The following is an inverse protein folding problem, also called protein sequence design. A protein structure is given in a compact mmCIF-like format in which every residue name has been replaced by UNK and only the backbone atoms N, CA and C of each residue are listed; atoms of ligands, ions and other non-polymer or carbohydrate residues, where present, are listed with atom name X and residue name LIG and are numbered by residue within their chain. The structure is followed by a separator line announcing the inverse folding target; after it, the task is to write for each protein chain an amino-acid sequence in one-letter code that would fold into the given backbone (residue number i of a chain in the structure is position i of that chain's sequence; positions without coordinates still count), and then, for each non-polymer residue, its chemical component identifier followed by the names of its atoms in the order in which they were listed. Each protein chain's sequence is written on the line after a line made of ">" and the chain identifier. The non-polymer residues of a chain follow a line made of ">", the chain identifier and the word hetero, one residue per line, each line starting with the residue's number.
data_IF_449337511531
#
_entry.id   IF_449337511531
#
_cell.length_a   1.000
_cell.length_b   1.000
_cell.length_c   1.000
_cell.angle_alpha   90.00
_cell.angle_beta   90.00
_cell.angle_gamma   90.00
#
_symmetry.space_group_name_H-M   'P 1'
#
loop_
_entity.id
_entity.type
_entity.pdbx_description
1 polymer ?
#
# COMPACT_ATOMS: atom_id res chain seq x y z
N UNK A 1 8.70 -28.88 9.45
CA UNK A 1 10.21 -28.85 9.10
C UNK A 1 10.88 -28.27 10.59
N UNK A 2 12.03 -28.56 10.19
CA UNK A 2 13.20 -27.98 11.35
C UNK A 2 13.56 -26.60 10.66
N UNK A 3 14.26 -25.58 11.36
CA UNK A 3 15.13 -25.01 10.97
C UNK A 3 16.29 -25.00 10.79
N UNK A 4 16.68 -26.28 11.09
CA UNK A 4 18.08 -26.62 9.77
C UNK A 4 17.73 -27.09 8.92
N UNK A 5 16.99 -28.11 8.66
CA UNK A 5 16.15 -28.50 7.39
C UNK A 5 15.80 -26.96 6.52
N UNK A 6 15.02 -25.89 6.93
CA UNK A 6 14.99 -24.75 6.18
C UNK A 6 16.09 -23.94 6.12
N UNK A 7 16.63 -23.73 6.52
CA UNK A 7 18.41 -23.35 6.22
C UNK A 7 18.97 -24.41 5.19
N UNK A 8 19.11 -25.70 5.62
CA UNK A 8 19.72 -26.76 4.33
C UNK A 8 19.20 -26.41 2.78
N UNK A 9 18.15 -25.90 2.66
CA UNK A 9 16.97 -25.75 1.97
C UNK A 9 17.07 -24.36 1.37
N UNK A 10 17.22 -23.48 2.07
CA UNK A 10 17.85 -21.82 1.46
C UNK A 10 19.51 -21.99 0.73
N UNK A 11 20.20 -22.82 1.11
CA UNK A 11 21.44 -22.82 0.67
C UNK A 11 21.86 -23.46 -0.37
N UNK A 12 20.18 -24.59 -0.80
CA UNK A 12 20.31 -25.66 -1.98
C UNK A 12 19.67 -24.48 -2.97
N UNK A 13 18.71 -24.03 -2.49
CA UNK A 13 18.03 -22.93 -3.70
C UNK A 13 18.73 -21.63 -3.86
N UNK A 14 19.29 -21.06 -3.01
CA UNK A 14 20.15 -19.48 -3.34
C UNK A 14 20.60 -19.90 -4.87
N UNK A 15 21.86 -20.84 -5.27
CA UNK A 15 22.12 -20.42 -6.42
C UNK A 15 20.79 -20.57 -8.10
N UNK A 16 19.87 -20.72 -7.78
CA UNK A 16 18.69 -20.91 -8.62
C UNK A 16 17.58 -19.51 -8.31
N UNK A 17 17.53 -18.83 -7.09
CA UNK A 17 17.37 -17.03 -6.42
C UNK A 17 18.19 -16.44 -7.38
N UNK A 18 19.38 -16.75 -7.45
CA UNK A 18 20.44 -15.71 -7.94
C UNK A 18 20.48 -15.88 -9.52
N UNK A 19 20.32 -16.74 -9.92
CA UNK A 19 19.85 -17.13 -11.52
C UNK A 19 18.11 -16.11 -12.01
N UNK A 20 17.80 -16.50 -11.26
CA UNK A 20 16.36 -16.08 -11.49
C UNK A 20 16.08 -14.23 -11.17
N UNK A 21 17.06 -13.72 -10.31
CA UNK A 21 17.07 -12.57 -10.15
C UNK A 21 18.15 -12.02 -11.19
N UNK A 22 19.18 -12.18 -11.64
CA UNK A 22 19.63 -11.93 -12.76
C UNK A 22 18.95 -11.90 -13.89
N UNK A 23 17.78 -13.04 -14.59
CA UNK A 23 16.95 -13.23 -15.54
C UNK A 23 15.60 -11.81 -15.33
N UNK A 24 15.24 -11.97 -13.79
CA UNK A 24 14.34 -10.82 -13.74
C UNK A 24 14.95 -9.39 -13.98
N UNK A 25 16.48 -9.39 -14.20
CA UNK A 25 16.74 -8.02 -14.49
C UNK A 25 17.37 -7.72 -15.88
N UNK A 26 16.46 -8.63 -16.95
CA UNK A 26 16.61 -8.10 -18.07
C UNK A 26 15.16 -7.52 -18.36
N UNK A 27 13.98 -7.15 -17.35
CA UNK A 27 13.10 -6.61 -17.78
C UNK A 27 13.07 -5.32 -16.58
N UNK A 28 13.45 -5.87 -15.38
CA UNK A 28 13.82 -4.73 -14.58
C UNK A 28 15.26 -4.43 -13.67
N UNK A 29 15.97 -3.66 -14.30
CA UNK A 29 17.16 -3.91 -13.82
C UNK A 29 17.60 -2.94 -12.63
N UNK A 30 16.96 -2.78 -11.42
CA UNK A 30 17.32 -3.02 -10.05
C UNK A 30 17.64 -4.29 -9.75
N UNK A 31 16.69 -5.48 -10.51
CA UNK A 31 16.78 -6.45 -9.71
C UNK A 31 18.42 -6.95 -9.83
N UNK A 32 19.33 -6.34 -10.80
CA UNK A 32 20.84 -6.68 -10.72
C UNK A 32 21.54 -5.93 -10.03
N UNK A 33 20.96 -4.71 -9.46
CA UNK A 33 22.01 -3.43 -8.81
C UNK A 33 21.82 -4.63 -7.20
N UNK A 34 22.91 -4.18 -6.25
CA UNK A 34 22.87 -4.06 -4.70
C UNK A 34 23.03 -5.81 -4.04
N UNK A 35 23.05 -6.52 -5.06
CA UNK A 35 23.39 -7.71 -4.95
C UNK A 35 24.07 -8.41 -3.42
N UNK A 36 25.09 -7.61 -2.91
CA UNK A 36 25.85 -7.65 -2.03
C UNK A 36 25.04 -7.62 -0.55
N UNK A 37 24.00 -6.50 -0.50
CA UNK A 37 22.96 -6.45 0.51
C UNK A 37 21.99 -7.37 1.08
N UNK A 38 21.59 -8.47 -0.58
CA UNK A 38 21.00 -9.38 0.02
C UNK A 38 21.84 -11.09 0.12
N UNK A 39 23.41 -10.72 0.36
CA UNK A 39 23.90 -11.29 0.64
C UNK A 39 24.92 -11.44 2.21
N UNK A 40 23.88 -10.40 2.48
CA UNK A 40 24.71 -9.98 3.69
C UNK A 40 25.54 -9.07 3.71
N UNK A 41 26.16 -8.57 2.82
CA UNK A 41 27.22 -7.88 2.81
C UNK A 41 26.58 -6.11 2.71
N UNK A 42 26.31 -5.07 3.37
CA UNK A 42 25.10 -3.96 2.95
C UNK A 42 26.63 -3.40 2.81
N UNK A 43 26.73 -2.32 1.80
CA UNK A 43 27.37 -1.15 1.96
C UNK A 43 26.86 0.13 2.97
N UNK A 44 26.84 0.05 4.63
CA UNK A 44 26.82 1.20 5.15
C UNK A 44 27.26 1.43 5.92
N UNK A 45 27.58 3.15 6.14
CA UNK A 45 28.04 3.76 7.43
C UNK A 45 28.12 3.72 8.53
N UNK A 46 29.11 2.92 9.67
CA UNK A 46 28.72 2.51 10.90
C UNK A 46 27.90 4.03 11.44
N UNK A 47 27.04 3.56 12.16
CA UNK A 47 26.79 5.35 12.76
C UNK A 47 26.56 4.45 14.71
N UNK A 48 26.47 5.66 15.48
CA UNK A 48 26.33 5.51 16.66
C UNK A 48 24.77 5.68 17.18
N UNK A 49 23.84 6.15 15.92
CA UNK A 49 22.27 6.80 15.91
C UNK A 49 21.81 5.38 16.57
N UNK A 50 20.64 5.65 17.48
CA UNK A 50 19.85 4.11 17.51
C UNK A 50 18.86 3.84 16.46
N UNK A 51 19.20 2.76 15.83
CA UNK A 51 18.85 2.68 14.85
C UNK A 51 17.67 1.26 14.85
N UNK A 52 16.09 1.79 14.76
CA UNK A 52 15.61 1.38 14.57
C UNK A 52 15.18 0.50 13.23
N UNK A 53 15.03 -0.79 12.99
CA UNK A 53 14.79 -0.98 11.54
C UNK A 53 13.56 -1.68 11.48
N UNK A 54 13.03 -0.81 10.09
CA UNK A 54 11.22 -1.36 9.37
C UNK A 54 11.95 -2.45 8.20
N UNK A 55 11.08 -3.17 8.22
CA UNK A 55 11.14 -4.24 6.94
C UNK A 55 9.55 -4.07 6.17
N UNK A 56 9.57 -3.43 5.17
CA UNK A 56 8.27 -3.39 4.12
C UNK A 56 8.57 -3.97 2.99
N UNK A 57 8.12 -5.12 2.18
CA UNK A 57 8.68 -5.73 1.22
C UNK A 57 8.64 -4.92 -0.42
N UNK A 58 6.97 -4.43 -0.01
CA UNK A 58 7.38 -3.79 -1.71
C UNK A 58 6.85 -2.55 -1.60
N UNK A 59 6.30 -1.93 -2.08
CA UNK A 59 5.56 -0.21 -2.91
C UNK A 59 4.28 -0.25 -1.83
N UNK A 60 3.62 -1.22 -1.87
CA UNK A 60 2.15 -1.10 -0.76
C UNK A 60 2.75 -1.48 0.56
N UNK A 61 3.32 -2.29 1.53
CA UNK A 61 3.68 -2.04 2.62
C UNK A 61 5.09 -0.96 2.87
N UNK A 62 5.53 -0.16 1.46
CA UNK A 62 6.62 0.54 1.75
C UNK A 62 5.74 2.05 2.33
N UNK A 63 4.49 1.99 1.21
CA UNK A 63 3.47 3.47 2.13
C UNK A 63 2.94 2.65 3.01
N UNK A 64 2.29 2.00 3.31
CA UNK A 64 1.61 1.60 4.36
C UNK A 64 2.53 1.49 5.72
N UNK A 65 4.13 1.59 6.01
CA UNK A 65 5.08 1.90 6.84
C UNK A 65 5.12 3.70 6.81
N UNK A 66 4.64 4.38 5.93
CA UNK A 66 5.05 5.79 5.48
C UNK A 66 4.47 6.25 7.22
N UNK A 67 3.32 6.24 7.58
CA UNK A 67 2.86 6.82 9.08
C UNK A 67 3.73 6.39 10.39
N UNK A 68 4.14 5.23 10.05
CA UNK A 68 4.71 4.26 11.05
C UNK A 68 6.39 4.59 11.06
N UNK A 69 6.82 5.58 9.91
CA UNK A 69 8.52 5.65 10.22
C UNK A 69 8.41 7.27 10.50
N UNK A 70 7.34 7.87 9.97
CA UNK A 70 7.36 9.81 10.31
C UNK A 70 6.85 9.65 11.88
N UNK A 71 6.41 8.77 12.10
CA UNK A 71 6.19 9.00 14.39
C UNK A 71 7.59 8.38 15.12
N UNK A 72 7.54 7.22 14.32
CA UNK A 72 8.74 6.77 15.10
C UNK A 72 10.31 7.79 14.65
N UNK A 73 10.57 8.51 13.34
CA UNK A 73 11.49 10.02 13.41
C UNK A 73 11.05 10.86 14.55
N UNK A 74 9.84 11.13 14.43
CA UNK A 74 9.40 12.24 15.67
C UNK A 74 9.47 11.75 17.00
N UNK A 75 9.21 10.56 17.29
CA UNK A 75 9.34 9.94 18.82
C UNK A 75 10.56 10.09 19.44
N UNK A 76 11.33 9.34 18.03
CA UNK A 76 12.77 9.54 18.79
C UNK A 76 13.56 10.11 17.76
N UNK A 77 14.27 11.58 18.18
CA UNK A 77 14.56 12.51 17.35
C UNK A 77 16.43 11.77 16.63
N UNK A 78 17.10 11.81 17.44
CA UNK A 78 18.57 10.90 17.29
C UNK A 78 18.24 9.86 17.02
N UNK A 79 17.56 8.82 16.53
CA UNK A 79 17.25 7.62 15.52
C UNK A 79 17.84 7.83 14.30
N UNK A 80 17.61 6.63 13.29
CA UNK A 80 18.30 6.13 11.89
C UNK A 80 17.15 4.85 11.83
N UNK A 81 16.27 5.52 11.15
CA UNK A 81 15.33 4.25 10.32
C UNK A 81 16.62 3.49 9.32
N UNK A 82 16.59 2.13 9.59
CA UNK A 82 16.58 1.04 8.24
C UNK A 82 15.32 0.48 7.83
N UNK A 83 15.70 1.17 6.96
CA UNK A 83 13.98 0.64 6.02
C UNK A 83 14.91 -0.11 4.99
N UNK A 84 13.98 -1.49 5.25
CA UNK A 84 14.72 -2.76 3.92
C UNK A 84 13.53 -3.39 3.22
N UNK A 85 14.15 -3.88 1.82
CA UNK A 85 12.96 -3.76 1.33
C UNK A 85 13.58 -5.06 0.12
N UNK A 86 12.53 -6.25 -0.41
CA UNK A 86 13.10 -7.29 -1.28
C UNK A 86 12.73 -6.39 -2.68
N UNK A 87 11.82 -6.06 -2.95
CA UNK A 87 11.93 -5.35 -4.55
C UNK A 87 12.49 -4.30 -4.96
N UNK A 88 13.20 -3.69 -6.27
CA UNK A 88 13.47 -2.98 -6.51
C UNK A 88 12.05 -1.46 -6.55
N UNK A 89 11.36 -1.86 -6.89
CA UNK A 89 10.10 -0.60 -7.06
C UNK A 89 9.94 -0.20 -5.16
N UNK A 90 10.12 -1.46 -4.46
CA UNK A 90 9.96 -0.81 -3.29
C UNK A 90 10.71 0.21 -2.90
N UNK A 91 12.15 -0.30 -3.07
CA UNK A 91 13.37 0.80 -2.70
C UNK A 91 13.47 1.76 -3.14
N UNK A 92 12.78 2.53 -4.63
CA UNK A 92 12.49 3.09 -5.15
C UNK A 92 11.18 4.36 -4.33
N UNK A 93 10.51 3.58 -4.00
CA UNK A 93 9.22 3.86 -3.11
C UNK A 93 10.08 4.50 -1.68
N UNK A 94 10.51 3.99 -1.24
CA UNK A 94 11.02 4.46 0.02
C UNK A 94 12.20 5.22 -0.13
N UNK A 95 13.00 5.40 -1.06
CA UNK A 95 13.46 6.66 -1.93
C UNK A 95 12.62 7.68 -2.05
N UNK A 96 11.47 7.76 -2.58
CA UNK A 96 10.56 8.71 -3.00
C UNK A 96 10.34 9.35 -1.58
N UNK A 97 9.64 8.57 -1.22
CA UNK A 97 9.06 9.15 0.60
C UNK A 97 9.77 9.67 1.50
N UNK A 98 10.86 9.15 1.73
CA UNK A 98 11.74 9.47 2.73
C UNK A 98 13.08 9.76 2.48
N UNK A 99 13.10 10.20 1.45
CA UNK A 99 14.64 10.70 0.63
C UNK A 99 15.24 12.34 1.60
N UNK A 100 13.75 12.76 1.69
CA UNK A 100 14.00 14.27 2.23
C UNK A 100 14.29 14.18 3.71
N UNK A 101 14.67 12.64 4.40
CA UNK A 101 14.95 12.75 6.01
C UNK A 101 16.48 12.38 5.90
N UNK A 102 17.45 12.35 4.59
CA UNK A 102 18.97 12.22 4.55
C UNK A 102 19.49 11.00 5.05
N UNK A 103 20.51 11.58 6.13
CA UNK A 103 20.92 9.81 6.48
C UNK A 103 20.03 9.14 7.96
N UNK A 104 19.08 10.31 8.22
CA UNK A 104 18.28 9.29 8.91
C UNK A 104 17.26 8.77 8.42
N UNK A 105 17.14 8.05 7.30
CA UNK A 105 16.55 7.14 7.18
C UNK A 105 17.66 6.15 5.61
N UNK A 106 18.23 5.40 5.98
CA UNK A 106 19.05 4.51 5.31
C UNK A 106 17.55 3.05 4.85
N UNK A 107 18.51 2.89 3.40
CA UNK A 107 17.55 1.84 2.81
C UNK A 107 18.71 0.57 2.21
N UNK A 108 18.38 -0.42 2.67
CA UNK A 108 19.06 -2.14 2.09
C UNK A 108 17.90 -3.08 1.66
N UNK A 109 18.74 -3.69 0.85
CA UNK A 109 17.86 -5.27 0.82
C UNK A 109 18.18 -5.82 2.44
N UNK A 110 16.63 -6.59 2.29
CA UNK A 110 17.02 -7.94 3.38
C UNK A 110 17.70 -9.07 2.55
N UNK A 111 18.31 -9.31 3.84
CA UNK A 111 19.47 -10.62 3.56
C UNK A 111 18.56 -12.06 3.54
N UNK A 112 19.39 -12.84 2.14
CA UNK A 112 18.13 -13.92 2.20
C UNK A 112 18.49 -14.35 3.52
N UNK A 113 17.24 -15.75 4.37
CA UNK A 113 17.17 -16.05 5.26
C UNK A 113 17.63 -17.03 5.56
N UNK A 114 19.13 -16.75 5.55
CA UNK A 114 20.38 -18.02 6.16
C UNK A 114 21.11 -17.00 7.52
N UNK A 115 20.96 -18.28 8.11
CA UNK A 115 21.82 -17.69 9.50
C UNK A 115 22.97 -16.79 9.28
N UNK A 116 23.82 -17.34 8.41
CA UNK A 116 25.17 -16.57 8.00
C UNK A 116 24.75 -15.26 7.45
N UNK A 117 24.14 -15.09 6.45
CA UNK A 117 23.41 -13.87 6.10
C UNK A 117 23.03 -12.57 6.64
N UNK A 118 22.10 -13.43 8.09
CA UNK A 118 21.51 -12.50 8.77
C UNK A 118 22.18 -11.90 9.63
N UNK A 119 23.51 -13.24 10.04
CA UNK A 119 23.98 -12.35 11.19
C UNK A 119 24.96 -11.58 10.85
N UNK A 120 25.73 -11.70 9.50
CA UNK A 120 26.35 -10.29 9.22
C UNK A 120 25.39 -9.02 9.09
N UNK A 121 24.38 -9.34 8.31
CA UNK A 121 23.83 -8.09 8.61
C UNK A 121 23.29 -7.39 9.99
N UNK A 122 22.82 -8.08 11.04
CA UNK A 122 22.90 -7.19 12.34
C UNK A 122 24.09 -7.12 12.80
N UNK A 123 25.36 -7.85 12.38
CA UNK A 123 26.53 -7.33 13.22
C UNK A 123 26.98 -5.89 12.14
N UNK A 124 26.60 -5.59 11.43
CA UNK A 124 26.82 -4.16 10.46
C UNK A 124 25.63 -3.13 10.94
N UNK A 125 24.48 -3.66 11.01
CA UNK A 125 23.79 -2.71 11.46
C UNK A 125 23.15 -2.14 13.08
N UNK A 126 23.17 -3.74 14.11
CA UNK A 126 23.02 -3.25 15.08
C UNK A 126 21.96 -2.72 15.34
N UNK A 127 20.63 -3.13 14.83
CA UNK A 127 19.29 -2.20 15.43
C UNK A 127 19.11 -2.85 16.92
N UNK A 128 18.11 -1.41 17.43
CA UNK A 128 17.64 -1.76 18.97
C UNK A 128 16.15 -2.93 18.67
N UNK A 129 15.66 -2.48 17.72
CA UNK A 129 14.25 -3.06 17.12
C UNK A 129 14.31 -3.52 15.86
N UNK A 130 13.38 -4.90 16.10
CA UNK A 130 13.53 -5.32 14.16
C UNK A 130 11.81 -5.31 14.23
N UNK A 131 11.20 -4.26 13.06
CA UNK A 131 10.00 -4.00 12.91
C UNK A 131 9.26 -4.50 11.71
N UNK A 132 8.79 -5.92 11.74
CA UNK A 132 8.29 -6.46 10.18
C UNK A 132 6.87 -6.13 10.27
N UNK A 133 7.03 -5.62 9.31
CA UNK A 133 5.39 -5.18 8.05
C UNK A 133 4.15 -6.12 7.99
N UNK A 134 2.98 -6.61 8.19
CA UNK A 134 2.05 -7.13 7.60
C UNK A 134 2.60 -8.97 8.10
N UNK A 135 2.89 -9.53 7.06
CA UNK A 135 2.76 -11.04 7.44
C UNK A 135 4.31 -11.70 6.99
N UNK A 136 5.27 -11.12 7.42
CA UNK A 136 6.52 -11.26 6.96
C UNK A 136 6.94 -11.93 8.06
N UNK A 137 7.02 -13.23 7.83
CA UNK A 137 7.58 -14.02 8.89
C UNK A 137 8.84 -14.99 8.48
N UNK A 138 10.06 -14.64 8.95
CA UNK A 138 11.50 -15.60 8.44
C UNK A 138 11.82 -16.14 9.71
N UNK A 139 11.83 -17.33 9.49
CA UNK A 139 12.35 -17.79 10.77
C UNK A 139 14.18 -17.88 11.05
N UNK A 140 14.94 -18.19 10.11
CA UNK A 140 16.41 -17.68 10.65
C UNK A 140 16.67 -15.96 11.10
N UNK A 141 15.80 -15.45 10.40
CA UNK A 141 16.04 -13.59 10.81
C UNK A 141 15.49 -13.46 12.51
N UNK A 142 14.08 -14.07 12.47
CA UNK A 142 13.82 -13.77 13.92
C UNK A 142 14.54 -14.80 15.07
N UNK A 143 15.54 -15.94 14.61
CA UNK A 143 15.92 -16.63 15.16
C UNK A 143 17.43 -15.97 15.24
N UNK A 144 17.80 -15.22 14.21
CA UNK A 144 18.94 -13.98 14.62
C UNK A 144 18.90 -12.88 15.33
N UNK A 145 17.82 -12.33 15.11
CA UNK A 145 17.85 -11.48 15.71
C UNK A 145 17.42 -11.75 17.66
N UNK A 146 16.78 -13.01 18.23
CA UNK A 146 17.02 -13.17 19.15
C UNK A 146 17.98 -13.48 19.49
N UNK A 147 19.08 -14.24 19.20
CA UNK A 147 20.67 -14.42 19.43
C UNK A 147 21.30 -12.88 19.91
N UNK A 148 20.61 -12.40 18.75
CA UNK A 148 21.42 -10.86 18.72
C UNK A 148 20.92 -10.16 20.16
N UNK A 149 19.83 -10.55 20.67
CA UNK A 149 19.11 -9.40 21.83
C UNK A 149 18.32 -8.52 21.53
N UNK A 150 17.82 -8.85 19.86
CA UNK A 150 17.04 -7.55 19.22
C UNK A 150 15.81 -8.00 19.21
N UNK A 151 14.98 -7.16 20.24
CA UNK A 151 13.34 -7.43 19.61
C UNK A 151 12.59 -7.41 18.79
N UNK A 152 11.77 -8.37 18.21
CA UNK A 152 11.00 -8.04 17.11
C UNK A 152 9.40 -7.97 16.90
N UNK A 153 9.57 -7.08 16.56
CA UNK A 153 7.73 -6.72 16.38
C UNK A 153 7.26 -6.96 15.12
N UNK A 154 6.01 -7.65 15.21
CA UNK A 154 5.26 -7.84 13.53
C UNK A 154 4.17 -6.99 14.04
N UNK A 155 4.05 -6.00 13.13
CA UNK A 155 3.43 -4.95 12.92
C UNK A 155 2.04 -4.50 11.77
N UNK A 156 1.21 -4.16 11.63
CA UNK A 156 -0.09 -4.64 11.04
C UNK A 156 0.38 -5.55 9.83
N UNK A 157 -0.29 -6.20 11.55
CA UNK A 157 -0.02 -7.35 10.67
C UNK A 157 -1.74 -7.93 10.84
N UNK A 158 -1.66 -8.87 9.71
CA UNK A 158 -2.45 -9.61 8.41
C UNK A 158 -2.40 -10.89 8.96
N UNK A 159 -3.46 -11.77 9.13
CA UNK A 159 -3.54 -13.69 8.61
C UNK A 159 -4.16 -14.45 8.37
N UNK A 160 -4.24 -14.11 6.83
CA UNK A 160 -5.94 -15.02 6.49
C UNK A 160 -5.81 -16.52 7.07
N UNK A 161 -6.98 -16.66 6.64
CA UNK A 161 -7.30 -18.74 6.95
C UNK A 161 -6.37 -19.51 6.22
N UNK A 162 -6.23 -18.80 4.80
CA UNK A 162 -5.34 -19.51 3.38
C UNK A 162 -4.22 -19.34 4.33
N UNK A 163 -3.37 -18.10 4.57
CA UNK A 163 -1.84 -18.06 5.31
C UNK A 163 -1.72 -19.27 6.66
N UNK A 164 -2.98 -19.02 7.48
CA UNK A 164 -2.85 -19.71 8.77
C UNK A 164 -2.62 -21.18 8.52
N UNK A 165 -3.03 -21.92 6.86
CA UNK A 165 -3.26 -23.22 7.17
C UNK A 165 -2.09 -23.66 6.01
N UNK A 166 -1.44 -22.50 5.52
CA UNK A 166 -0.14 -22.85 5.16
C UNK A 166 0.99 -22.82 5.62
N UNK A 167 0.48 -22.23 6.81
CA UNK A 167 1.68 -21.60 8.24
C UNK A 167 1.88 -23.19 9.37
N UNK A 168 0.79 -23.44 9.32
CA UNK A 168 0.34 -24.59 10.51
C UNK A 168 0.90 -26.15 9.24
N UNK A 169 1.16 -25.94 7.98
CA UNK A 169 2.03 -27.31 7.55
C UNK A 169 3.60 -26.78 7.86
N UNK A 170 3.80 -25.75 7.95
CA UNK A 170 5.15 -25.89 8.59
C UNK A 170 5.56 -26.18 9.71
N UNK A 171 4.84 -26.41 10.35
CA UNK A 171 4.85 -27.34 11.67
C UNK A 171 5.49 -26.85 12.76
N UNK A 172 6.29 -27.18 13.26
CA UNK A 172 7.17 -26.59 14.61
C UNK A 172 7.78 -25.05 14.25
N UNK A 173 8.40 -24.70 12.94
CA UNK A 173 9.27 -24.36 12.27
C UNK A 173 8.96 -22.83 12.59
N UNK A 174 7.07 -22.45 12.01
CA UNK A 174 6.26 -21.42 12.23
C UNK A 174 6.13 -21.24 13.30
N UNK A 175 6.11 -22.35 14.61
CA UNK A 175 5.71 -21.96 15.69
C UNK A 175 6.28 -21.56 16.70
N UNK A 176 7.48 -21.83 16.47
CA UNK A 176 9.01 -21.22 16.61
C UNK A 176 9.37 -20.17 16.42
N UNK A 177 9.07 -19.82 15.45
CA UNK A 177 9.01 -18.70 14.87
C UNK A 177 8.00 -17.63 15.00
N UNK A 178 6.68 -17.67 15.52
CA UNK A 178 5.89 -17.02 16.02
C UNK A 178 5.92 -16.77 17.36
N UNK A 179 6.15 -17.55 18.30
CA UNK A 179 6.49 -17.80 19.90
C UNK A 179 7.90 -16.77 20.00
N UNK A 180 8.90 -16.83 19.29
CA UNK A 180 9.67 -15.88 19.13
C UNK A 180 9.75 -14.44 19.10
N UNK A 181 8.20 -14.20 18.49
CA UNK A 181 8.07 -12.52 18.27
C UNK A 181 7.33 -12.07 19.16
N UNK A 182 7.72 -10.95 20.22
CA UNK A 182 7.55 -10.89 21.36
C UNK A 182 6.39 -10.09 21.57
N UNK A 183 5.96 -9.30 20.34
CA UNK A 183 4.71 -8.02 20.31
C UNK A 183 4.57 -8.20 18.82
N UNK A 184 3.07 -8.69 18.50
CA UNK A 184 2.35 -8.55 17.36
C UNK A 184 1.14 -7.23 17.46
N UNK A 185 1.48 -6.32 16.83
CA UNK A 185 0.31 -5.30 16.57
C UNK A 185 -0.70 -6.18 15.65
N UNK A 186 -2.08 -6.45 15.76
CA UNK A 186 -2.55 -6.97 14.19
C UNK A 186 -3.65 -6.38 14.60
N UNK A 187 -4.23 -6.14 12.77
CA UNK A 187 -5.05 -5.08 12.19
C UNK A 187 -6.48 -5.26 12.77
N UNK A 188 -7.17 -6.53 12.96
CA UNK A 188 -8.08 -7.00 13.39
C UNK A 188 -8.50 -8.32 14.65
N UNK A 189 -9.28 -8.14 14.74
CA UNK A 189 -9.07 -9.46 16.21
C UNK A 189 -9.37 -10.79 15.48
N UNK A 190 -9.80 -10.72 14.36
CA UNK A 190 -10.17 -12.08 13.53
C UNK A 190 -8.70 -12.67 13.33
N UNK A 191 -7.39 -11.40 13.13
CA UNK A 191 -6.13 -11.81 12.79
C UNK A 191 -5.30 -11.95 13.63
N UNK A 192 -5.93 -11.01 15.05
CA UNK A 192 -5.12 -11.39 16.07
C UNK A 192 -5.25 -13.14 16.68
N UNK A 193 -6.29 -13.57 16.81
CA UNK A 193 -7.09 -14.82 16.86
C UNK A 193 -6.06 -15.86 16.49
N UNK A 194 -6.16 -15.35 14.70
CA UNK A 194 -5.31 -16.99 14.34
C UNK A 194 -3.70 -16.57 14.56
N UNK A 195 -3.26 -15.62 14.80
CA UNK A 195 -1.74 -15.20 15.53
C UNK A 195 -2.04 -16.09 16.73
N UNK A 196 -2.20 -15.47 17.18
CA UNK A 196 -2.22 -16.38 18.56
C UNK A 196 -2.86 -17.58 18.60
N UNK A 197 -3.13 -18.48 17.51
CA UNK A 197 -2.97 -19.58 17.55
C UNK A 197 -1.66 -20.06 17.15
N UNK A 198 -0.92 -19.57 16.84
CA UNK A 198 0.32 -20.05 16.17
C UNK A 198 1.55 -19.90 17.55
N UNK A 199 0.89 -19.31 18.24
CA UNK A 199 1.82 -19.49 19.94
C UNK A 199 2.80 -17.96 20.08
N UNK A 200 2.39 -16.61 19.09
CA UNK A 200 2.96 -15.24 19.66
C UNK A 200 2.35 -15.02 21.05
N UNK A 201 3.58 -14.70 21.92
CA UNK A 201 2.88 -14.76 23.39
C UNK A 201 2.24 -13.04 23.58
N UNK A 202 2.51 -12.11 22.87
CA UNK A 202 1.62 -10.75 22.90
C UNK A 202 1.53 -10.17 21.84
N UNK A 203 -0.54 -10.47 21.56
CA UNK A 203 -1.19 -9.79 20.19
C UNK A 203 -1.57 -8.85 21.15
N UNK A 204 -1.91 -7.62 20.62
CA UNK A 204 -2.60 -6.32 20.68
C UNK A 204 -3.43 -5.96 19.51
N UNK A 205 -4.68 -5.78 19.37
CA UNK A 205 -5.03 -5.18 18.21
C UNK A 205 -5.36 -4.01 18.56
N UNK A 206 -4.28 -3.54 16.80
CA UNK A 206 -4.00 -1.83 16.77
C UNK A 206 -5.53 -1.25 15.49
N UNK A 207 -5.51 -2.11 14.76
CA UNK A 207 -6.26 -1.57 13.60
C UNK A 207 -5.44 -1.38 12.73
N UNK A 208 -5.49 -1.32 11.29
CA UNK A 208 -4.72 -1.09 10.33
C UNK A 208 -4.21 0.70 9.60
N UNK A 209 -2.40 0.48 10.10
CA UNK A 209 -2.14 1.79 10.06
C UNK A 209 -2.48 2.57 8.48
N UNK A 210 -3.00 1.59 7.79
CA UNK A 210 -3.34 2.59 6.45
C UNK A 210 -4.30 3.62 6.56
N UNK A 211 -5.46 3.52 7.66
CA UNK A 211 -6.25 4.15 8.01
C UNK A 211 -5.54 5.54 8.32
N UNK A 212 -4.38 5.51 8.86
CA UNK A 212 -3.66 6.61 9.03
C UNK A 212 -3.35 7.87 8.07
N UNK A 213 -3.72 7.35 6.84
CA UNK A 213 -3.20 8.37 6.18
C UNK A 213 -3.71 9.89 6.30
N UNK A 214 -3.01 10.85 5.96
CA UNK A 214 -3.13 12.41 6.30
C UNK A 214 -3.20 12.94 4.68
N UNK A 215 -4.13 13.00 4.04
CA UNK A 215 -3.76 13.71 2.78
C UNK A 215 -2.87 15.00 2.95
N UNK A 216 -2.07 15.12 2.22
CA UNK A 216 -0.79 16.63 2.19
C UNK A 216 -1.26 17.64 1.95
N UNK A 217 -1.39 18.66 2.20
CA UNK A 217 -1.61 20.09 1.87
C UNK A 217 -1.03 20.17 0.87
N UNK A 218 -0.38 19.89 0.37
CA UNK A 218 0.58 20.50 -1.15
C UNK A 218 -0.70 19.76 -2.05
N UNK A 219 -0.96 18.60 -1.77
CA UNK A 219 -1.90 17.39 -2.81
C UNK A 219 -3.45 17.82 -2.59
N UNK A 220 -3.64 18.85 -1.37
CA UNK A 220 -5.61 19.80 -1.43
C UNK A 220 -5.12 20.70 -2.15
N UNK A 221 -4.28 21.48 -2.12
CA UNK A 221 -4.08 22.43 -2.80
C UNK A 221 -3.78 22.51 -4.34
N UNK A 222 -3.31 21.20 -4.86
CA UNK A 222 -3.50 20.65 -6.35
C UNK A 222 -4.57 19.93 -6.67
N UNK A 223 -5.13 19.89 -5.75
CA UNK A 223 -6.34 19.33 -6.21
C UNK A 223 -7.48 20.37 -6.50
N UNK A 224 -7.60 21.42 -5.49
CA UNK A 224 -8.32 22.39 -5.21
C UNK A 224 -8.16 23.57 -6.90
N UNK A 225 -6.79 22.93 -7.64
CA UNK A 225 -6.28 24.07 -8.31
C UNK A 225 -6.75 23.22 -9.71
N UNK A 226 -6.93 21.84 -9.64
CA UNK A 226 -7.32 20.83 -10.87
C UNK A 226 -8.85 20.57 -10.89
N UNK A 227 -9.57 21.34 -9.68
CA UNK A 227 -11.39 21.29 -9.47
C UNK A 227 -11.42 22.55 -10.62
N UNK A 228 -10.64 23.97 -9.94
CA UNK A 228 -10.88 25.07 -10.67
C UNK A 228 -10.65 25.26 -12.32
N UNK A 229 -9.36 24.21 -12.43
CA UNK A 229 -9.54 23.80 -14.13
C UNK A 229 -10.28 22.99 -14.75
N UNK A 230 -10.93 22.48 -13.92
CA UNK A 230 -12.08 21.93 -14.35
C UNK A 230 -13.72 22.61 -14.49
N UNK A 231 -13.61 24.25 -14.29
CA UNK A 231 -14.57 25.20 -14.23
C UNK A 231 -15.81 24.29 -13.32
N UNK A 232 -15.18 23.56 -11.81
CA UNK A 232 -16.35 23.08 -11.03
C UNK A 232 -17.18 21.89 -12.03
N UNK A 233 -16.86 21.72 -13.13
CA UNK A 233 -17.61 20.49 -13.78
C UNK A 233 -17.67 19.34 -12.72
N UNK A 234 -19.22 18.59 -12.85
CA UNK A 234 -19.13 17.29 -11.97
C UNK A 234 -18.19 16.22 -12.55
N UNK A 235 -17.38 16.05 -11.76
CA UNK A 235 -16.00 15.03 -12.41
C UNK A 235 -16.66 13.82 -11.24
N UNK A 236 -16.43 12.92 -12.08
CA UNK A 236 -16.37 11.21 -11.96
C UNK A 236 -15.20 10.53 -11.97
N UNK A 237 -14.25 9.74 -11.01
CA UNK A 237 -13.09 9.89 -11.17
C UNK A 237 -12.90 8.42 -11.43
N UNK A 238 -12.76 7.55 -12.38
CA UNK A 238 -11.68 6.07 -12.47
C UNK A 238 -10.47 5.59 -11.46
N UNK A 239 -10.27 5.46 -9.71
CA UNK A 239 -9.21 5.70 -9.73
C UNK A 239 -8.34 4.62 -9.47
N UNK A 240 -7.22 4.39 -10.15
CA UNK A 240 -6.11 2.98 -10.62
C UNK A 240 -6.53 2.63 -11.31
N UNK A 241 -7.13 2.74 -12.17
CA UNK A 241 -7.90 1.55 -13.25
C UNK A 241 -6.26 0.43 -13.51
N UNK A 242 -7.07 -0.35 -14.20
CA UNK A 242 -6.35 -1.85 -14.63
C UNK A 242 -6.49 -1.80 -16.09
N UNK A 243 -5.60 -2.83 -16.81
CA UNK A 243 -6.07 -3.40 -17.59
C UNK A 243 -7.04 -4.13 -18.09
N UNK A 244 -8.06 -3.76 -19.09
CA UNK A 244 -9.35 -4.37 -19.26
C UNK A 244 -10.84 -2.82 -19.02
N UNK A 245 -10.10 -2.54 -17.52
CA UNK A 245 -10.98 -1.66 -17.15
C UNK A 245 -11.47 -0.43 -17.91
N UNK A 246 -10.54 0.04 -18.62
CA UNK A 246 -11.04 1.49 -18.86
C UNK A 246 -11.88 1.37 -20.27
N UNK A 247 -11.63 0.58 -20.89
CA UNK A 247 -12.93 -0.05 -22.03
C UNK A 247 -13.63 -0.44 -21.52
N UNK A 248 -14.29 -0.89 -20.50
CA UNK A 248 -15.36 -1.35 -20.04
C UNK A 248 -16.08 0.25 -19.59
N UNK A 249 -15.36 0.80 -18.54
CA UNK A 249 -15.69 1.87 -18.54
C UNK A 249 -15.50 2.93 -19.37
N UNK A 250 -15.23 3.35 -20.66
CA UNK A 250 -15.15 4.28 -21.54
C UNK A 250 -16.82 3.68 -22.65
N UNK A 251 -16.92 2.66 -22.61
CA UNK A 251 -17.97 1.99 -23.60
C UNK A 251 -19.55 2.36 -22.76
N UNK A 252 -19.42 2.08 -21.27
CA UNK A 252 -20.46 2.34 -20.31
C UNK A 252 -20.73 3.90 -20.43
N UNK A 253 -19.78 4.33 -20.32
CA UNK A 253 -20.06 6.30 -20.24
C UNK A 253 -20.34 7.10 -21.05
N UNK A 254 -19.89 6.50 -22.54
CA UNK A 254 -20.72 6.81 -24.15
C UNK A 254 -22.08 6.00 -24.09
N UNK A 255 -22.68 5.07 -23.63
CA UNK A 255 -23.97 4.77 -23.74
C UNK A 255 -24.58 5.27 -22.40
N UNK A 256 -24.56 6.00 -21.72
CA UNK A 256 -25.54 6.69 -20.93
C UNK A 256 -25.58 8.37 -21.62
N UNK A 257 -26.95 7.97 -21.59
CA UNK A 257 -26.85 9.62 -22.19
C UNK A 257 -27.97 10.57 -20.96
N UNK A 258 -27.81 10.02 -19.78
CA UNK A 258 -28.66 10.66 -18.83
C UNK A 258 -27.56 12.05 -18.28
N UNK A 259 -26.60 11.66 -18.91
CA UNK A 259 -24.91 12.85 -17.93
C UNK A 259 -25.54 13.91 -17.46
N UNK A 260 -25.38 14.54 -16.42
CA UNK A 260 -25.23 16.01 -15.73
C UNK A 260 -24.20 17.10 -16.93
N UNK A 261 -25.04 17.66 -17.40
CA UNK A 261 -24.30 18.72 -18.43
C UNK A 261 -23.23 19.13 -18.24
N UNK A 262 -21.63 18.99 -18.62
CA UNK A 262 -20.58 19.22 -18.50
C UNK A 262 -19.46 18.45 -17.83
N UNK A 263 -20.97 17.03 -17.71
CA UNK A 263 -19.85 15.80 -16.66
C UNK A 263 -18.32 15.41 -17.29
N UNK A 264 -17.56 15.40 -16.24
CA UNK A 264 -16.01 15.47 -17.04
C UNK A 264 -15.69 14.11 -16.01
N UNK A 265 -15.13 13.16 -16.88
CA UNK A 265 -14.59 11.48 -16.63
C UNK A 265 -12.96 11.69 -16.63
N UNK A 266 -12.32 11.30 -15.34
CA UNK A 266 -11.28 11.42 -14.82
C UNK A 266 -11.00 9.94 -14.79
N UNK A 267 -9.81 9.43 -15.65
CA UNK A 267 -9.16 8.09 -15.50
C UNK A 267 -7.75 8.15 -15.35
N UNK A 268 -7.37 7.72 -13.97
CA UNK A 268 -5.93 7.71 -13.67
C UNK A 268 -5.85 6.10 -13.36
N UNK A 269 -4.88 5.27 -14.79
CA UNK A 269 -4.36 4.32 -14.99
C UNK A 269 -3.12 3.87 -13.70
N UNK A 270 -3.37 2.90 -13.14
CA UNK A 270 -2.47 2.18 -11.71
C UNK A 270 -0.83 2.27 -12.30
N UNK A 271 -0.91 2.15 -13.93
CA UNK A 271 0.82 1.69 -14.44
C UNK A 271 1.07 2.92 -15.31
N UNK A 272 2.16 3.28 -15.20
CA UNK A 272 2.79 4.54 -15.75
C UNK A 272 2.60 4.44 -17.74
N UNK A 273 3.35 3.02 -17.83
CA UNK A 273 3.17 2.36 -18.92
C UNK A 273 2.09 2.40 -19.92
N UNK A 274 0.83 2.52 -18.91
CA UNK A 274 -0.50 2.29 -19.82
C UNK A 274 -1.23 3.59 -20.38
N UNK A 275 -0.18 4.21 -19.99
CA UNK A 275 -0.93 6.48 -19.97
C UNK A 275 -0.80 6.18 -21.72
N UNK A 276 -0.55 5.84 -22.28
CA UNK A 276 -0.01 6.32 -23.94
C UNK A 276 -1.37 5.65 -24.83
N UNK A 277 -1.55 4.44 -24.28
CA UNK A 277 -2.66 3.29 -24.52
C UNK A 277 -4.00 3.52 -24.14
N UNK A 278 -3.84 4.30 -22.81
CA UNK A 278 -5.20 4.80 -22.41
C UNK A 278 -5.75 6.05 -22.96
N UNK A 279 -4.93 6.93 -23.71
CA UNK A 279 -5.41 7.77 -24.58
C UNK A 279 -5.73 7.88 -25.44
N UNK A 280 -5.17 6.64 -26.44
CA UNK A 280 -5.63 5.91 -27.63
C UNK A 280 -6.88 5.32 -27.44
N UNK A 281 -7.00 4.92 -26.31
CA UNK A 281 -8.47 4.41 -26.24
C UNK A 281 -9.28 5.01 -25.96
N UNK A 282 -9.06 6.22 -25.26
CA UNK A 282 -10.35 7.31 -25.23
C UNK A 282 -10.39 8.08 -26.83
N UNK A 283 -9.22 8.09 -27.58
CA UNK A 283 -9.48 8.61 -28.55
C UNK A 283 -10.11 7.87 -29.76
N UNK A 284 -9.69 6.87 -29.93
CA UNK A 284 -10.41 5.72 -30.84
C UNK A 284 -11.83 5.08 -30.62
N UNK A 285 -12.56 5.80 -29.48
CA UNK A 285 -13.76 5.78 -29.61
C UNK A 285 -14.57 7.60 -29.65
N UNK A 286 -13.53 8.25 -30.41
CA UNK A 286 -14.05 10.03 -30.52
C UNK A 286 -14.41 10.72 -29.63
N UNK A 287 -13.45 10.29 -28.64
CA UNK A 287 -13.77 11.19 -27.52
C UNK A 287 -12.46 12.12 -27.11
N UNK A 288 -12.81 13.43 -26.49
CA UNK A 288 -11.76 14.23 -26.48
C UNK A 288 -10.73 13.90 -25.03
N UNK A 289 -9.51 14.37 -25.19
CA UNK A 289 -8.74 13.79 -24.23
C UNK A 289 -7.58 14.87 -23.85
N UNK A 290 -7.24 15.37 -22.44
CA UNK A 290 -6.31 16.40 -22.14
C UNK A 290 -5.90 15.52 -21.09
N UNK A 291 -4.19 15.35 -20.94
CA UNK A 291 -3.27 14.71 -20.17
C UNK A 291 -3.23 15.75 -19.04
N UNK A 292 -3.17 15.28 -17.77
CA UNK A 292 -2.66 16.39 -16.77
C UNK A 292 -1.48 16.65 -16.48
N UNK A 293 -0.02 16.04 -17.07
CA UNK A 293 0.81 16.07 -17.41
C UNK A 293 1.28 17.62 -18.58
N UNK A 294 0.48 17.46 -19.45
CA UNK A 294 0.41 18.63 -20.35
C UNK A 294 -0.81 19.88 -20.15
N UNK A 295 -1.47 19.72 -18.87
CA UNK A 295 -2.22 20.50 -17.98
C UNK A 295 -1.87 22.10 -17.90
N UNK A 296 -2.04 23.02 -18.32
CA UNK A 296 -0.84 24.27 -18.04
C UNK A 296 -2.19 25.27 -17.46
N UNK A 297 -3.53 25.55 -18.60
CA UNK A 297 -4.45 26.30 -18.16
C UNK A 297 -5.95 26.03 -18.74
N UNK A 298 -7.00 25.75 -17.92
CA UNK A 298 -8.35 25.68 -17.80
C UNK A 298 -8.26 24.00 -18.81
N UNK A 299 -9.57 23.09 -18.33
CA UNK A 299 -9.57 21.92 -19.39
C UNK A 299 -10.16 22.08 -20.33
N UNK A 300 -10.53 23.20 -20.25
CA UNK A 300 -12.36 23.40 -21.97
C UNK A 300 -13.04 22.43 -21.51
N UNK A 301 -13.90 21.98 -22.94
CA UNK A 301 -15.02 20.87 -23.08
C UNK A 301 -14.23 19.85 -22.70
N UNK A 302 -13.28 19.14 -22.65
CA UNK A 302 -13.05 18.00 -23.04
C UNK A 302 -13.84 16.63 -22.40
N UNK A 303 -13.94 16.06 -22.93
CA UNK A 303 -15.07 14.74 -22.36
C UNK A 303 -14.28 14.06 -21.03
N UNK A 304 -12.58 13.48 -21.20
CA UNK A 304 -11.77 13.24 -20.51
C UNK A 304 -10.39 13.72 -19.76
N UNK A 305 -10.52 13.63 -18.54
CA UNK A 305 -8.94 14.04 -17.87
C UNK A 305 -8.21 12.92 -17.66
N UNK A 306 -7.54 12.53 -18.62
CA UNK A 306 -6.15 11.38 -18.36
C UNK A 306 -5.50 11.80 -16.84
N UNK A 307 -5.08 11.37 -16.13
CA UNK A 307 -3.87 11.48 -15.04
C UNK A 307 -2.76 10.48 -15.35
N UNK A 308 -2.21 11.45 -15.91
CA UNK A 308 -0.63 10.68 -16.23
C UNK A 308 0.50 10.62 -14.98
N UNK A 309 -0.15 11.39 -14.51
CA UNK A 309 1.16 11.94 -13.08
C UNK A 309 1.31 11.40 -12.18
N UNK A 310 2.46 10.18 -11.55
CA UNK A 310 2.48 9.38 -10.51
C UNK A 310 2.26 10.37 -8.84
N UNK A 311 1.64 9.75 -8.01
CA UNK A 311 2.06 10.80 -6.70
C UNK A 311 0.78 11.24 -6.82
N UNK A 312 -0.55 12.02 -6.98
CA UNK A 312 -1.22 12.92 -7.05
C UNK A 312 -2.21 12.20 -6.83
N UNK A 313 -2.64 11.16 -6.32
CA UNK A 313 -4.02 10.26 -6.32
C UNK A 313 -4.97 11.60 -5.18
N UNK A 314 -4.49 11.92 -4.44
CA UNK A 314 -5.18 12.93 -3.44
C UNK A 314 -5.48 13.92 -3.84
N UNK A 315 -4.80 14.46 -5.23
CA UNK A 315 -5.80 15.74 -5.53
C UNK A 315 -6.26 15.54 -6.43
N UNK A 316 -6.60 14.09 -7.17
CA UNK A 316 -7.59 13.62 -7.78
C UNK A 316 -8.88 13.60 -7.26
N UNK A 317 -8.14 12.43 -6.35
CA UNK A 317 -9.77 12.84 -4.84
C UNK A 317 -10.33 13.71 -4.41
N UNK A 318 -9.34 14.84 -4.04
CA UNK A 318 -9.84 16.08 -3.51
C UNK A 318 -10.86 16.77 -4.87
N UNK A 319 -10.49 16.84 -6.32
CA UNK A 319 -10.64 17.14 -7.12
C UNK A 319 -12.35 16.75 -7.62
N UNK A 320 -12.81 15.48 -7.51
CA UNK A 320 -13.94 14.75 -7.79
C UNK A 320 -15.05 14.83 -6.78
N UNK A 321 -16.39 13.90 -7.51
CA UNK A 321 -17.73 14.26 -6.70
C UNK A 321 -17.87 13.09 -6.04
N UNK A 322 -17.26 11.92 -6.61
CA UNK A 322 -17.34 10.64 -6.58
C UNK A 322 -16.43 9.75 -7.38
N UNK A 323 -15.78 8.59 -6.52
CA UNK A 323 -14.67 7.71 -7.27
C UNK A 323 -15.01 6.74 -7.70
N UNK A 324 -14.57 6.03 -8.37
CA UNK A 324 -14.36 3.86 -8.31
C UNK A 324 -12.88 4.15 -8.32
N UNK A 325 -13.13 2.53 -7.63
CA UNK A 325 -11.60 2.46 -7.30
C UNK A 325 -11.45 1.14 -8.26
N UNK A 326 -10.14 1.13 -9.01
CA UNK A 326 -9.96 0.57 -9.79
C UNK A 326 -9.58 -1.05 -9.61
N UNK A 327 -9.38 -2.31 -10.69
CA UNK A 327 -8.62 -3.62 -10.15
C UNK A 327 -10.01 -4.03 -9.53
N UNK A 328 -11.84 -3.26 -9.60
CA UNK A 328 -12.38 -4.00 -8.70
C UNK A 328 -13.74 -4.38 -9.99
N UNK A 329 -13.67 -3.93 -10.86
CA UNK A 329 -14.61 -4.35 -12.26
C UNK A 329 -14.17 -5.71 -12.17
N UNK A 330 -12.77 -6.07 -12.62
CA UNK A 330 -11.99 -7.22 -13.27
C UNK A 330 -11.36 -7.65 -11.84
N UNK A 331 -11.29 -9.48 -11.94
CA UNK A 331 -10.48 -10.02 -10.58
C UNK A 331 -8.92 -9.75 -10.60
N UNK A 332 -9.41 -8.54 -10.18
CA UNK A 332 -7.38 -7.99 -9.89
C UNK A 332 -7.76 -7.25 -8.79
N UNK A 333 -8.43 -7.42 -7.89
CA UNK A 333 -8.54 -7.83 -6.26
C UNK A 333 -8.48 -5.94 -5.61
N UNK A 334 -8.81 -5.28 -6.80
CA UNK A 334 -9.21 -3.53 -5.87
C UNK A 334 -8.28 -3.06 -5.81
N UNK A 335 -8.10 -1.81 -5.27
CA UNK A 335 -7.23 -1.14 -5.00
C UNK A 335 -7.46 -0.53 -4.08
N UNK A 336 -6.15 0.77 -3.24
CA UNK A 336 -7.20 1.32 -1.94
C UNK A 336 -8.11 2.15 -2.17
N UNK A 337 -9.61 2.04 -1.20
CA UNK A 337 -10.34 3.36 -0.97
C UNK A 337 -10.36 3.69 -0.03
N UNK A 338 -9.15 3.83 1.26
CA UNK A 338 -9.43 4.60 2.40
C UNK A 338 -9.15 5.69 2.14
N UNK A 339 -7.81 6.41 0.94
CA UNK A 339 -7.66 7.78 0.45
C UNK A 339 -8.91 8.08 0.02
N UNK A 340 -9.51 7.95 -1.27
CA UNK A 340 -11.36 8.46 -1.23
C UNK A 340 -11.92 8.85 0.08
N UNK A 341 -11.99 7.70 1.02
CA UNK A 341 -13.02 7.51 2.00
C UNK A 341 -12.26 9.17 3.05
N UNK A 342 -11.20 8.70 3.13
CA UNK A 342 -10.21 9.89 4.03
C UNK A 342 -10.79 11.84 3.61
N UNK A 343 -11.14 11.64 2.48
CA UNK A 343 -11.16 12.68 1.71
C UNK A 343 -12.75 12.97 1.90
N UNK A 344 -13.65 11.79 2.04
CA UNK A 344 -15.08 12.06 2.41
C UNK A 344 -15.77 11.93 0.91
N UNK A 345 -14.93 11.43 0.10
CA UNK A 345 -15.50 10.88 -1.06
C UNK A 345 -17.08 10.18 -0.96
N UNK A 346 -17.56 9.82 -1.62
CA UNK A 346 -18.03 8.62 -2.04
C UNK A 346 -17.42 7.56 -2.98
N UNK A 347 -17.84 6.22 -2.84
CA UNK A 347 -16.64 5.35 -3.21
C UNK A 347 -17.53 4.23 -3.78
N UNK A 348 -17.36 4.29 -4.72
CA UNK A 348 -17.72 2.75 -5.85
C UNK A 348 -16.67 1.71 -6.03
N UNK A 349 -16.93 0.64 -6.01
CA UNK A 349 -16.64 -0.82 -6.15
C UNK A 349 -17.25 -1.68 -6.94
N UNK A 350 -16.57 -2.22 -7.78
CA UNK A 350 -16.86 -3.40 -8.72
C UNK A 350 -16.64 -4.78 -7.20
N UNK A 351 -16.92 -5.74 -8.17
CA UNK A 351 -17.25 -7.28 -6.96
C UNK A 351 -15.78 -7.65 -6.63
N UNK A 352 -14.85 -7.56 -6.98
CA UNK A 352 -13.30 -8.14 -6.93
C UNK A 352 -12.38 -7.19 -6.21
N UNK A 353 -12.85 -7.42 -4.55
CA UNK A 353 -11.99 -6.03 -3.73
C UNK A 353 -11.30 -6.95 -2.80
N UNK A 354 -10.67 -8.39 -3.37
CA UNK A 354 -9.74 -9.48 -2.34
C UNK A 354 -8.67 -9.06 -1.54
N UNK A 355 -7.76 -7.47 -1.96
CA UNK A 355 -6.93 -7.31 -1.42
C UNK A 355 -6.96 -5.99 -0.54
N UNK A 356 -8.60 -5.67 -0.57
CA UNK A 356 -9.01 -4.62 0.55
C UNK A 356 -10.45 -5.08 1.08
N UNK A 357 -10.67 -6.51 1.07
CA UNK A 357 -12.04 -7.18 1.46
C UNK A 357 -12.46 -6.38 2.47
N UNK A 358 -11.75 -6.88 3.81
CA UNK A 358 -12.28 -6.53 4.95
C UNK A 358 -12.56 -4.88 5.01
N UNK A 359 -12.10 -4.13 4.73
CA UNK A 359 -12.38 -2.74 4.49
C UNK A 359 -13.09 -2.38 3.97
N UNK A 360 -13.63 -2.98 2.55
CA UNK A 360 -14.78 -2.72 1.39
C UNK A 360 -15.08 -3.26 2.04
N UNK A 361 -15.64 -4.27 2.58
CA UNK A 361 -16.82 -4.90 3.08
C UNK A 361 -17.47 -4.33 4.39
N UNK A 362 -16.46 -3.81 4.96
CA UNK A 362 -17.12 -2.39 5.91
C UNK A 362 -17.49 -0.91 5.68
N UNK A 363 -16.97 -0.59 4.41
CA UNK A 363 -16.88 0.63 3.85
C UNK A 363 -18.72 0.66 3.32
N UNK A 364 -18.92 -0.96 2.94
CA UNK A 364 -20.03 -1.25 2.10
C UNK A 364 -21.14 -1.28 3.34
N UNK A 365 -20.63 -1.71 4.41
CA UNK A 365 -21.87 -2.11 5.79
C UNK A 365 -22.15 -0.42 6.09
N UNK A 366 -21.16 0.46 5.87
CA UNK A 366 -21.31 2.07 6.79
C UNK A 366 -21.85 2.46 5.46
N UNK A 367 -22.35 2.29 4.37
CA UNK A 367 -22.48 3.13 3.21
C UNK A 367 -21.74 4.19 2.68
N UNK A 368 -20.48 4.04 3.23
CA UNK A 368 -19.16 4.68 2.90
C UNK A 368 -18.73 4.40 0.93
N UNK A 369 -19.23 2.81 0.81
CA UNK A 369 -18.97 2.91 -0.40
C UNK A 369 -20.21 1.73 -1.06
N UNK A 370 -20.25 2.09 -1.95
CA UNK A 370 -21.39 1.07 -2.71
C UNK A 370 -20.54 0.38 -3.76
N UNK A 371 -20.71 -1.73 -3.77
CA UNK A 371 -20.60 -2.19 -4.48
C UNK A 371 -21.62 -2.24 -5.92
N UNK A 372 -20.90 -2.24 -7.06
CA UNK A 372 -21.80 -2.43 -7.96
C UNK A 372 -21.53 -4.06 -9.06
N UNK A 373 -21.84 -4.47 -9.67
CA UNK A 373 -22.05 -5.73 -10.61
C UNK A 373 -21.34 -5.73 -11.69
N UNK A 374 -21.27 -4.34 -12.49
CA UNK A 374 -20.75 -4.14 -14.03
C UNK A 374 -20.62 -2.57 -14.19
N UNK A 375 -20.18 -2.50 -15.23
CA UNK A 375 -19.83 -1.10 -15.93
C UNK A 375 -20.62 -0.34 -16.19
N UNK A 376 -21.93 -1.08 -16.50
CA UNK A 376 -23.14 -0.01 -16.62
C UNK A 376 -23.90 0.05 -15.31
N UNK A 377 -24.12 -0.58 -14.43
CA UNK A 377 -24.47 -0.54 -12.47
C UNK A 377 -23.40 0.68 -12.46
N UNK A 378 -22.00 0.89 -12.63
CA UNK A 378 -21.03 1.58 -12.23
C UNK A 378 -21.17 3.15 -13.07
N UNK A 379 -21.92 3.26 -13.93
CA UNK A 379 -21.81 4.40 -14.45
C UNK A 379 -23.70 4.95 -13.82
N UNK A 380 -24.34 4.29 -13.93
CA UNK A 380 -26.19 4.28 -13.33
C UNK A 380 -25.53 5.05 -11.66
N UNK A 381 -24.92 4.57 -11.33
CA UNK A 381 -24.42 5.20 -9.92
C UNK A 381 -23.66 6.22 -9.63
N UNK A 382 -22.89 6.22 -10.50
CA UNK A 382 -21.85 7.32 -10.63
C UNK A 382 -22.53 8.64 -11.22
N UNK A 383 -23.18 8.76 -12.44
CA UNK A 383 -24.30 9.56 -12.91
C UNK A 383 -25.49 10.02 -11.49
N UNK A 384 -25.94 9.39 -10.63
CA UNK A 384 -27.11 9.55 -10.02
C UNK A 384 -25.77 10.25 -8.58
N UNK A 385 -24.88 9.69 -7.96
CA UNK A 385 -24.07 10.58 -7.55
C UNK A 385 -23.84 12.13 -7.95
N UNK A 386 -23.56 12.06 -9.23
CA UNK A 386 -23.06 13.64 -9.67
C UNK A 386 -24.33 14.67 -9.93
N UNK A 387 -25.95 13.92 -9.69
CA UNK A 387 -26.76 14.84 -9.94
C UNK A 387 -27.35 15.23 -8.56
N UNK A 388 -27.21 14.02 -7.55
CA UNK A 388 -27.90 14.04 -6.70
C UNK A 388 -26.87 14.50 -5.28
N UNK A 389 -27.02 16.18 -5.06
CA UNK A 389 -26.12 16.16 -3.76
C UNK A 389 -25.94 15.86 -2.77
N UNK A 390 -27.42 15.52 -2.46
CA UNK A 390 -27.92 15.05 -0.96
C UNK A 390 -27.42 13.73 -0.37
N UNK A 391 -27.57 12.56 -1.82
CA UNK A 391 -27.13 11.43 -1.56
C UNK A 391 -25.73 11.78 -1.60
N UNK A 392 -24.95 12.36 -2.36
CA UNK A 392 -23.26 12.61 -2.36
C UNK A 392 -22.84 13.16 -1.28
N UNK A 393 -23.50 14.15 -0.68
CA UNK A 393 -23.05 14.22 0.95
C UNK A 393 -23.33 13.07 1.86
N UNK A 394 -24.57 12.49 2.33
CA UNK A 394 -24.51 11.56 3.04
C UNK A 394 -23.72 11.07 2.90
N UNK A 395 -23.28 9.82 1.42
CA UNK A 395 -22.33 9.06 1.61
C UNK A 395 -20.86 9.34 1.90
N UNK A 396 -20.45 10.67 1.39
CA UNK A 396 -19.51 11.47 1.83
C UNK A 396 -19.34 11.21 3.33
N UNK A 397 -20.57 11.89 3.82
CA UNK A 397 -20.25 11.87 5.51
C UNK A 397 -19.91 10.78 6.60
N UNK A 398 -20.54 9.75 5.67
CA UNK A 398 -20.39 8.26 5.97
C UNK A 398 -18.60 7.17 5.84
N UNK A 399 -18.73 8.12 4.23
CA UNK A 399 -16.91 7.39 4.47
C UNK A 399 -15.71 8.48 5.35
N UNK A 400 -15.77 9.86 5.33
CA UNK A 400 -15.58 10.43 6.80
C UNK A 400 -15.53 9.59 7.90
N UNK A 401 -16.54 8.89 8.46
CA UNK A 401 -17.04 8.61 9.68
C UNK A 401 -16.04 7.17 9.66
N UNK A 402 -15.84 6.31 8.34
CA UNK A 402 -15.39 5.04 8.55
C UNK A 402 -14.42 5.51 8.46
N UNK A 403 -13.40 6.01 7.82
CA UNK A 403 -11.71 6.63 7.72
C UNK A 403 -11.62 6.98 8.94
N UNK A 404 -12.46 7.43 9.69
CA UNK A 404 -12.27 8.33 10.98
C UNK A 404 -12.29 7.38 12.08
N UNK A 405 -12.69 6.40 11.95
CA UNK A 405 -13.06 5.13 13.32
C UNK A 405 -12.15 4.46 13.36
N UNK A 406 -11.33 4.13 12.15
CA UNK A 406 -10.14 3.30 11.75
C UNK A 406 -8.63 4.46 12.47
N UNK A 407 -9.11 5.32 12.52
CA UNK A 407 -7.45 6.08 12.73
C UNK A 407 -6.74 5.75 14.29
N UNK A 408 -5.39 6.24 14.32
CA UNK A 408 -4.90 6.10 15.05
C UNK A 408 -4.49 4.93 15.51
N UNK A 409 -4.00 3.79 14.49
CA UNK A 409 -3.37 2.59 14.52
C UNK A 409 -1.74 2.62 14.63
N UNK A 410 -1.27 4.01 13.97
CA UNK A 410 -0.18 4.65 14.01
C UNK A 410 0.35 4.51 15.46
N UNK A 411 -0.35 5.27 16.17
CA UNK A 411 -0.38 5.93 17.69
C UNK A 411 -0.35 4.42 18.61
N UNK A 412 -1.10 3.65 18.20
CA UNK A 412 -1.34 2.40 19.31
C UNK A 412 -0.19 1.72 19.10
N UNK A 413 0.31 1.15 18.13
CA UNK A 413 1.48 0.78 17.45
C UNK A 413 3.36 0.64 17.91
N UNK A 414 3.14 2.36 18.16
CA UNK A 414 4.67 3.39 18.44
C UNK A 414 4.27 2.98 19.68
N UNK A 415 3.30 3.17 20.58
CA UNK A 415 3.00 2.83 21.80
C UNK A 415 3.28 1.61 22.60
N UNK A 416 2.85 0.28 21.99
CA UNK A 416 3.22 -1.09 22.16
C UNK A 416 4.92 -0.51 21.63
N UNK A 417 5.38 -0.15 20.66
CA UNK A 417 6.77 -0.33 20.30
C UNK A 417 7.71 0.32 21.35
N UNK A 418 7.30 1.43 22.25
CA UNK A 418 8.20 1.70 23.03
C UNK A 418 8.39 0.82 24.22
N UNK A 419 7.91 -0.22 24.43
CA UNK A 419 8.24 -1.76 25.85
C UNK A 419 9.32 -2.22 24.86
N UNK A 420 9.83 -2.08 23.78
CA UNK A 420 10.56 -3.31 23.08
C UNK A 420 12.02 -2.06 22.69
N UNK A 421 11.58 -0.63 22.62
CA UNK A 421 13.02 0.34 22.38
C UNK A 421 13.43 1.14 23.64
N UNK A 422 12.44 0.93 24.49
CA UNK A 422 13.02 1.76 26.08
C UNK A 422 13.12 3.06 25.94
#
# INVERSE_FOLDING_TARGET
>A
MTRILYSLAWYLALPLVLVRLWWRGRKEPGYRAHWAERLGFPDAAPTNRLTLWVHAVSVGETRAAEPLVEALLKEYPDSRILLTHMTPTGRATGKSLFGHHGERVVQSYLPYDTGFMVGRFLKRFRPRVCILMETEVWPNLIAGCARANVPVALVNARLSERSLRRGRKMGVLMLDAASAIPLVAAQTEADAQRIRSLGAPKVAVTGSIKFDVVPPAAALEKGAWLRAQAANRPTFLCASTREGEEALILDAWQRVDAKPQGALLAIVPRHPQRFDEVEKLVTSRGLTVQRRSRLESGLGNVDVLLGDSMGEMFAYYAACDCAFIGGSLMPLGGQNLIEACALGKPVLVGEHTFNFADATEEAVGDGAALRVPDADALMAAAVRLLEDEAARGSMGAHALAFAGRHRGATLRTVELLRQLIG
#
